data_IF_671594565116
#
_entry.id   IF_671594565116
#
_cell.length_a   1.000
_cell.length_b   1.000
_cell.length_c   1.000
_cell.angle_alpha   90.00
_cell.angle_beta   90.00
_cell.angle_gamma   90.00
#
_symmetry.space_group_name_H-M   'P 1'
#
loop_
_entity.id
_entity.type
_entity.pdbx_description
1 polymer ?
#
# COMPACT_ATOMS: atom_id res chain seq x y z
N UNK A 1 8.48 24.21 11.40
CA UNK A 1 8.62 22.70 12.20
C UNK A 1 7.99 21.94 11.00
N UNK A 2 8.15 20.34 11.24
CA UNK A 2 7.43 19.23 10.26
C UNK A 2 6.17 19.04 11.15
N UNK A 3 5.09 18.69 10.26
CA UNK A 3 3.97 18.19 10.31
C UNK A 3 4.50 16.57 10.23
N UNK A 4 4.67 15.81 11.01
CA UNK A 4 5.19 14.12 11.06
C UNK A 4 3.76 13.77 11.14
N UNK A 5 2.55 14.18 11.44
CA UNK A 5 1.37 13.37 10.51
C UNK A 5 1.19 13.40 9.57
N UNK A 6 1.04 14.88 8.97
CA UNK A 6 0.63 14.94 7.65
C UNK A 6 1.90 14.36 6.48
N UNK A 7 2.72 14.27 7.28
CA UNK A 7 4.19 13.01 6.38
C UNK A 7 3.81 12.04 6.39
N UNK A 8 3.22 11.38 7.17
CA UNK A 8 2.95 10.14 7.22
C UNK A 8 1.87 9.65 6.36
N UNK A 9 0.55 9.73 6.92
CA UNK A 9 -0.83 9.53 6.06
C UNK A 9 -0.03 10.28 4.36
N UNK A 10 0.82 11.25 3.64
CA UNK A 10 1.23 11.46 2.71
C UNK A 10 2.44 9.91 2.17
N UNK A 11 3.13 9.66 3.10
CA UNK A 11 3.61 8.19 2.63
C UNK A 11 2.63 7.23 2.84
N UNK A 12 1.66 7.32 3.23
CA UNK A 12 0.49 5.86 3.32
C UNK A 12 0.06 6.12 1.72
N UNK A 13 -0.10 7.53 1.34
CA UNK A 13 -0.96 7.84 0.07
C UNK A 13 0.08 7.69 -1.13
N UNK A 14 1.19 7.57 -1.12
CA UNK A 14 2.16 6.95 -2.03
C UNK A 14 1.98 5.95 -1.96
N UNK A 15 1.93 4.61 -1.15
CA UNK A 15 2.07 3.67 -1.50
C UNK A 15 0.86 2.96 -1.86
N UNK A 16 -0.17 3.54 -1.57
CA UNK A 16 -1.19 3.21 -2.33
C UNK A 16 -1.52 3.45 -3.84
N UNK A 17 -1.28 4.82 -4.12
CA UNK A 17 -0.95 5.06 -5.60
C UNK A 17 0.36 4.52 -6.34
N UNK A 18 0.94 3.85 -5.86
CA UNK A 18 2.19 2.71 -6.06
C UNK A 18 1.26 1.17 -6.42
N UNK A 19 0.82 0.99 -5.58
CA UNK A 19 0.27 -0.63 -5.12
C UNK A 19 -0.98 -0.45 -6.29
N UNK A 20 -1.62 0.50 -6.29
CA UNK A 20 -2.50 0.35 -7.67
C UNK A 20 -2.34 0.26 -8.83
N UNK A 21 -1.36 1.11 -9.17
CA UNK A 21 -0.65 1.44 -10.64
C UNK A 21 -0.09 -0.07 -10.59
N UNK A 22 0.38 -0.57 -9.81
CA UNK A 22 1.10 -2.10 -10.07
C UNK A 22 -0.47 -3.17 -10.69
N UNK A 23 -0.60 -2.85 -10.15
CA UNK A 23 -1.99 -4.37 -9.98
C UNK A 23 -3.28 -3.52 -11.33
N UNK A 24 -3.38 -2.09 -11.51
CA UNK A 24 -4.35 -1.91 -12.88
C UNK A 24 -4.16 -3.19 -13.90
N UNK A 25 -3.17 -3.23 -14.49
CA UNK A 25 -3.19 -4.36 -15.33
C UNK A 25 -3.96 -5.56 -15.43
N UNK A 26 -3.55 -6.36 -14.16
CA UNK A 26 -3.82 -7.53 -13.18
C UNK A 26 -5.78 -7.37 -13.74
N UNK A 27 -5.91 -6.38 -12.71
CA UNK A 27 -7.37 -5.76 -12.24
C UNK A 27 -8.66 -5.89 -13.63
N UNK A 28 -7.56 -5.03 -14.98
CA UNK A 28 -8.32 -5.49 -15.82
C UNK A 28 -8.51 -6.84 -16.65
N UNK A 29 -7.09 -7.73 -16.62
CA UNK A 29 -7.29 -9.19 -17.12
C UNK A 29 -8.05 -9.99 -16.72
N UNK A 30 -7.81 -9.62 -15.09
CA UNK A 30 -9.52 -10.40 -14.11
C UNK A 30 -10.56 -10.44 -14.60
N UNK A 31 -11.03 -8.78 -14.66
CA UNK A 31 -12.39 -8.36 -15.20
C UNK A 31 -12.63 -8.99 -16.74
N UNK A 32 -11.74 -9.61 -17.67
CA UNK A 32 -11.60 -9.88 -18.98
C UNK A 32 -11.84 -11.19 -18.60
N UNK A 33 -11.57 -11.98 -17.85
CA UNK A 33 -11.41 -13.40 -17.57
C UNK A 33 -10.17 -13.86 -18.27
N UNK A 34 -9.02 -13.18 -18.36
CA UNK A 34 -7.75 -13.14 -19.48
C UNK A 34 -6.60 -13.59 -18.16
N UNK A 35 -7.11 -13.04 -16.75
CA UNK A 35 -5.46 -13.40 -15.82
C UNK A 35 -5.09 -14.55 -15.99
N UNK A 36 -3.46 -14.49 -15.80
CA UNK A 36 -2.13 -15.66 -15.24
C UNK A 36 -3.25 -16.63 -13.74
N UNK A 37 -2.41 -17.56 -13.53
CA UNK A 37 -2.87 -18.25 -12.35
C UNK A 37 -1.60 -17.37 -11.84
N UNK A 38 -0.87 -17.15 -12.45
CA UNK A 38 0.93 -16.36 -11.36
C UNK A 38 0.32 -14.90 -11.58
N UNK A 39 -0.15 -14.48 -12.32
CA UNK A 39 -0.73 -13.14 -12.39
C UNK A 39 -1.67 -12.70 -11.01
N UNK A 40 -3.00 -13.52 -11.13
CA UNK A 40 -3.47 -13.42 -10.03
C UNK A 40 -3.33 -14.37 -8.56
N UNK A 41 -2.04 -14.63 -8.74
CA UNK A 41 -1.65 -15.31 -7.10
C UNK A 41 -0.82 -13.86 -6.78
N UNK A 42 -0.37 -13.13 -8.23
CA UNK A 42 0.64 -11.92 -7.46
C UNK A 42 -0.81 -10.39 -7.23
N UNK A 43 -1.29 -10.40 -7.56
CA UNK A 43 -2.71 -9.41 -7.29
C UNK A 43 -3.21 -10.01 -5.98
N UNK A 44 -3.01 -11.00 -5.88
CA UNK A 44 -4.21 -11.46 -4.20
C UNK A 44 -2.95 -10.99 -3.11
N UNK A 45 -1.57 -10.87 -3.13
CA UNK A 45 -0.59 -10.38 -2.07
C UNK A 45 -0.55 -9.05 -2.04
N UNK A 46 -0.66 -8.55 -3.66
CA UNK A 46 -0.99 -6.57 -3.54
C UNK A 46 -2.33 -6.07 -3.11
N UNK A 47 -2.86 -6.91 -3.18
CA UNK A 47 -4.49 -6.90 -2.31
C UNK A 47 -4.18 -6.72 -1.19
N UNK A 48 -3.67 -7.68 -0.58
CA UNK A 48 -3.32 -7.53 1.00
C UNK A 48 -2.49 -6.51 1.44
N UNK A 49 -1.14 -5.98 0.36
CA UNK A 49 -0.41 -5.17 0.76
C UNK A 49 -1.55 -3.78 1.45
N UNK A 50 -2.54 -3.70 0.02
CA UNK A 50 -2.93 -2.77 -0.08
C UNK A 50 -3.83 -2.21 1.04
N UNK A 51 -4.58 -3.39 1.84
CA UNK A 51 -5.39 -4.13 2.94
C UNK A 51 -4.49 -3.23 4.30
N UNK A 52 -3.46 -3.63 4.02
CA UNK A 52 -2.66 -3.40 5.36
C UNK A 52 -2.26 -1.91 5.30
N UNK A 53 -1.75 -1.53 4.26
CA UNK A 53 -1.88 -0.08 4.30
C UNK A 53 -3.25 0.86 4.63
N UNK A 54 -4.24 0.40 4.31
CA UNK A 54 -5.59 1.43 4.29
C UNK A 54 -5.92 0.66 6.10
N UNK A 55 -5.56 -0.01 6.47
CA UNK A 55 -5.59 -0.76 8.39
C UNK A 55 -4.57 -0.34 9.00
N UNK A 56 -3.51 0.65 8.56
CA UNK A 56 -2.07 0.86 9.24
C UNK A 56 -2.54 1.99 10.35
N UNK A 57 -2.42 2.13 11.69
CA UNK A 57 -2.85 2.87 13.03
C UNK A 57 -1.97 4.00 12.62
N UNK A 58 -2.55 5.37 11.87
CA UNK A 58 -1.35 6.39 12.08
C UNK A 58 -1.87 7.80 12.85
N UNK A 59 -2.88 7.62 13.82
CA UNK A 59 -3.41 8.28 14.89
C UNK A 59 -2.34 9.22 15.40
N UNK A 60 -1.67 9.06 15.62
CA UNK A 60 -0.64 9.89 16.76
C UNK A 60 0.83 9.47 16.40
N UNK A 61 1.06 10.34 14.89
CA UNK A 61 2.38 10.66 14.79
C UNK A 61 3.20 12.46 14.99
N UNK A 62 3.45 13.01 16.48
CA UNK A 62 3.87 14.06 16.44
C UNK A 62 4.52 14.92 16.42
N UNK A 63 5.89 13.40 15.87
CA UNK A 63 7.55 14.15 16.42
C UNK A 63 8.33 12.99 15.04
N UNK A 64 9.81 13.09 15.06
CA UNK A 64 10.43 12.10 13.96
C UNK A 64 10.14 10.72 15.02
N UNK A 65 10.56 10.79 15.64
CA UNK A 65 10.67 9.03 16.12
C UNK A 65 9.77 8.29 16.49
N UNK A 66 8.49 8.64 16.45
CA UNK A 66 6.84 8.60 16.04
C UNK A 66 7.19 8.24 14.69
N UNK A 67 7.24 8.53 13.56
CA UNK A 67 7.07 8.70 11.97
C UNK A 67 8.25 6.92 11.59
N UNK A 68 9.50 7.27 12.52
CA UNK A 68 10.65 6.34 11.89
C UNK A 68 10.34 4.84 12.59
N UNK A 69 9.45 5.05 13.79
CA UNK A 69 9.05 3.87 14.18
C UNK A 69 7.55 3.08 13.41
N UNK A 70 6.98 3.89 12.57
CA UNK A 70 6.03 3.10 11.95
C UNK A 70 6.17 2.01 11.28
N UNK A 71 5.48 1.02 11.37
CA UNK A 71 6.09 -0.50 10.91
C UNK A 71 4.95 -0.34 9.49
N UNK A 72 5.78 0.32 8.63
CA UNK A 72 5.45 -0.17 6.71
C UNK A 72 5.21 -1.47 6.95
N UNK A 73 3.93 -2.41 6.06
CA UNK A 73 4.16 -3.27 5.65
C UNK A 73 5.41 -3.54 4.50
N UNK A 74 5.69 -5.00 4.17
CA UNK A 74 7.12 -5.03 3.12
C UNK A 74 6.01 -5.07 1.89
N UNK A 75 6.67 -4.79 0.71
CA UNK A 75 6.28 -5.03 -0.20
C UNK A 75 5.81 -6.62 -1.15
N UNK A 76 4.96 -6.85 -1.36
CA UNK A 76 5.07 -8.12 -1.77
C UNK A 76 5.87 -8.83 -3.08
N UNK A 77 6.30 -9.53 -3.23
CA UNK A 77 7.01 -10.11 -4.53
C UNK A 77 6.25 -10.65 -5.33
#
# INVERSE_FOLDING_TARGET
>A
PVDYQAKAETTRQKLLDGANSTIADWRTELALGEISDDDKASLTKWMAYIRALKTLDLTAVPDEATFIAIRWPALPQ
#
